data_IF_873843492376
#
_entry.id   IF_873843492376
#
_cell.length_a   1.000
_cell.length_b   1.000
_cell.length_c   1.000
_cell.angle_alpha   90.00
_cell.angle_beta   90.00
_cell.angle_gamma   90.00
#
_symmetry.space_group_name_H-M   'P 1'
#
loop_
_entity.id
_entity.type
_entity.pdbx_description
1 polymer ?
#
# COMPACT_ATOMS: atom_id res chain seq x y z
N UNK A 1 28.00 12.15 18.63
CA UNK A 1 26.74 12.26 17.91
C UNK A 1 26.32 10.59 18.58
N UNK A 2 24.89 11.28 18.62
CA UNK A 2 23.83 10.13 19.01
C UNK A 2 23.90 8.97 18.55
N UNK A 3 24.49 7.73 18.26
CA UNK A 3 24.62 6.77 17.71
C UNK A 3 23.27 5.60 17.12
N UNK A 4 22.64 6.03 18.68
CA UNK A 4 21.16 5.61 18.36
C UNK A 4 20.32 5.88 17.04
N UNK A 5 20.13 7.57 17.01
CA UNK A 5 19.66 8.54 16.11
C UNK A 5 20.11 7.73 14.52
N UNK A 6 21.29 7.72 14.35
CA UNK A 6 21.64 7.12 13.23
C UNK A 6 21.63 5.77 12.67
N UNK A 7 21.56 4.59 13.76
CA UNK A 7 20.61 3.66 13.43
C UNK A 7 19.02 3.87 13.20
N UNK A 8 18.82 4.44 14.15
CA UNK A 8 17.05 4.57 13.48
C UNK A 8 16.89 5.31 12.06
N UNK A 9 17.90 6.56 11.97
CA UNK A 9 17.67 6.98 10.37
C UNK A 9 18.21 5.60 9.47
N UNK A 10 19.58 4.91 9.62
CA UNK A 10 19.36 3.68 8.42
C UNK A 10 18.61 2.82 8.23
N UNK A 11 17.66 2.92 9.57
CA UNK A 11 16.62 1.80 9.18
C UNK A 11 15.70 1.95 8.57
N UNK A 12 15.16 3.11 8.72
CA UNK A 12 14.23 4.06 7.83
C UNK A 12 14.41 4.03 6.31
N UNK A 13 16.07 4.52 6.76
CA UNK A 13 16.65 4.33 4.85
C UNK A 13 16.22 3.31 4.14
N UNK A 14 16.62 2.35 5.08
CA UNK A 14 16.79 0.73 4.36
C UNK A 14 15.34 0.12 4.00
N UNK A 15 14.22 0.88 4.38
CA UNK A 15 12.74 0.40 4.76
C UNK A 15 12.53 -0.65 3.14
N UNK A 16 12.69 -0.07 2.08
CA UNK A 16 12.34 0.08 0.73
C UNK A 16 13.37 -1.49 0.17
N UNK A 17 14.45 -1.20 0.54
CA UNK A 17 15.71 -2.27 0.45
C UNK A 17 15.04 -3.57 0.93
N UNK A 18 14.36 -3.81 2.32
CA UNK A 18 13.51 -4.80 3.02
C UNK A 18 12.96 -4.69 2.50
N UNK A 19 11.60 -4.22 1.97
CA UNK A 19 10.52 -4.01 1.44
C UNK A 19 10.68 -5.42 -0.12
N UNK A 20 11.76 -4.85 -0.93
CA UNK A 20 12.07 -4.81 -2.55
C UNK A 20 12.45 -7.07 -2.11
N UNK A 21 13.16 -7.08 -0.87
CA UNK A 21 13.55 -8.24 -0.43
C UNK A 21 12.47 -9.24 -0.18
N UNK A 22 11.72 -8.79 0.65
CA UNK A 22 10.87 -9.61 1.37
C UNK A 22 10.08 -9.60 -0.17
N UNK A 23 9.53 -9.00 -0.75
CA UNK A 23 8.67 -9.16 -1.93
C UNK A 23 9.47 -10.52 -2.91
N UNK A 24 10.64 -9.91 -3.36
CA UNK A 24 11.27 -10.94 -4.04
C UNK A 24 11.65 -12.73 -3.27
N UNK A 25 11.46 -12.43 -2.04
CA UNK A 25 11.41 -14.26 -1.38
C UNK A 25 10.02 -14.66 -0.92
N UNK A 26 9.47 -13.52 -1.06
CA UNK A 26 8.03 -14.27 -1.43
C UNK A 26 7.41 -14.96 -2.76
N UNK A 27 7.85 -13.84 -3.32
CA UNK A 27 7.60 -14.65 -4.81
C UNK A 27 8.58 -15.35 -5.00
N UNK A 28 9.59 -16.04 -4.72
CA UNK A 28 10.34 -17.19 -4.62
C UNK A 28 9.70 -18.65 -4.36
N UNK A 29 9.84 -17.89 -2.85
CA UNK A 29 9.11 -19.31 -2.05
C UNK A 29 7.61 -19.99 -2.75
N UNK A 30 6.54 -18.80 -3.09
CA UNK A 30 5.61 -19.07 -3.62
C UNK A 30 4.46 -18.89 -1.97
N UNK A 31 3.62 -19.73 -2.33
CA UNK A 31 2.67 -20.31 -1.41
C UNK A 31 2.71 -21.34 -0.17
N UNK A 32 3.71 -21.02 0.94
CA UNK A 32 4.40 -21.63 1.84
C UNK A 32 3.23 -22.35 2.66
N UNK A 33 3.61 -23.74 2.58
CA UNK A 33 2.61 -24.80 3.45
C UNK A 33 3.28 -25.16 4.77
N UNK A 34 4.79 -25.15 4.72
CA UNK A 34 5.05 -25.61 5.86
C UNK A 34 7.11 -25.04 6.01
N UNK A 35 7.46 -24.94 7.13
CA UNK A 35 8.72 -24.14 7.12
C UNK A 35 9.41 -25.33 8.30
N UNK A 36 10.43 -25.83 7.90
CA UNK A 36 11.37 -26.67 8.89
C UNK A 36 12.43 -25.86 9.19
N UNK A 37 13.40 -25.74 10.87
CA UNK A 37 14.29 -25.18 11.05
C UNK A 37 15.18 -26.23 12.03
N UNK A 38 16.50 -26.58 11.46
CA UNK A 38 17.52 -27.25 11.88
C UNK A 38 18.64 -26.29 12.46
N UNK A 39 18.54 -26.45 13.33
CA UNK A 39 20.32 -25.55 14.05
C UNK A 39 21.01 -26.00 14.61
N UNK A 40 22.37 -25.52 13.62
CA UNK A 40 23.45 -26.90 13.32
C UNK A 40 24.28 -26.52 14.52
N UNK A 41 24.51 -26.05 15.82
CA UNK A 41 24.52 -26.02 17.31
C UNK A 41 24.04 -25.89 18.32
N UNK A 42 24.88 -26.39 19.54
CA UNK A 42 24.11 -26.08 20.59
C UNK A 42 23.57 -24.36 20.91
N UNK A 43 22.62 -24.40 21.49
CA UNK A 43 21.61 -22.65 20.98
C UNK A 43 22.23 -21.75 22.36
N UNK A 44 23.37 -23.01 23.63
CA UNK A 44 23.79 -22.07 24.60
C UNK A 44 25.41 -22.58 24.71
N UNK A 45 26.19 -21.45 25.27
CA UNK A 45 27.21 -22.06 25.62
C UNK A 45 27.33 -22.99 26.89
N UNK A 46 28.75 -23.43 27.82
CA UNK A 46 28.35 -24.41 28.49
C UNK A 46 28.44 -23.21 30.04
N UNK A 47 28.21 -21.92 30.14
CA UNK A 47 28.06 -20.75 30.57
C UNK A 47 26.43 -20.47 30.98
N UNK A 48 25.29 -21.24 30.14
CA UNK A 48 24.23 -21.19 29.58
C UNK A 48 24.16 -19.25 28.86
N UNK A 49 24.94 -19.10 28.41
CA UNK A 49 24.68 -17.57 27.34
C UNK A 49 24.36 -18.06 26.10
N UNK A 50 23.46 -17.06 24.93
CA UNK A 50 23.06 -17.90 23.77
C UNK A 50 24.09 -17.53 23.10
N UNK A 51 24.49 -18.55 22.27
CA UNK A 51 25.81 -18.80 21.02
C UNK A 51 25.39 -18.20 20.25
N UNK A 52 26.29 -16.46 19.52
CA UNK A 52 26.10 -15.90 18.87
C UNK A 52 26.03 -16.69 17.38
N UNK A 53 25.44 -15.86 16.94
CA UNK A 53 25.88 -15.93 14.98
C UNK A 53 25.24 -17.71 14.87
N UNK A 54 24.41 -17.89 15.78
CA UNK A 54 24.48 -19.83 15.33
C UNK A 54 23.16 -19.93 14.08
N UNK A 55 24.37 -20.99 13.25
CA UNK A 55 24.00 -20.90 11.73
C UNK A 55 22.57 -22.54 11.92
N UNK A 56 21.76 -21.97 10.88
CA UNK A 56 20.41 -22.40 10.66
C UNK A 56 20.03 -23.04 8.92
N UNK A 57 20.10 -24.52 9.20
CA UNK A 57 19.62 -24.78 8.06
C UNK A 57 17.51 -24.64 7.71
N UNK A 58 17.07 -23.99 6.92
CA UNK A 58 15.84 -23.93 6.67
C UNK A 58 15.41 -24.68 5.47
N UNK A 59 14.28 -25.12 5.77
CA UNK A 59 13.53 -26.05 4.64
C UNK A 59 12.23 -25.04 4.65
N UNK A 60 11.86 -24.84 3.58
CA UNK A 60 10.19 -24.29 2.84
C UNK A 60 10.05 -24.67 2.14
N UNK A 61 8.43 -25.22 2.64
CA UNK A 61 7.74 -26.45 1.51
C UNK A 61 6.66 -25.68 1.12
N UNK A 62 6.17 -25.51 -0.08
CA UNK A 62 5.54 -25.11 -1.25
C UNK A 62 4.83 -25.78 -1.78
N UNK A 63 3.28 -25.77 -2.47
CA UNK A 63 3.04 -26.03 -3.47
C UNK A 63 3.51 -26.17 -4.73
N UNK A 64 4.85 -25.31 -5.30
CA UNK A 64 5.67 -25.40 -6.05
C UNK A 64 6.82 -26.35 -6.09
N UNK A 65 6.78 -27.24 -4.41
CA UNK A 65 8.27 -27.47 -4.16
C UNK A 65 9.04 -27.26 -3.15
N UNK A 66 9.92 -27.74 -2.88
CA UNK A 66 10.81 -27.71 -1.48
C UNK A 66 11.99 -26.69 -1.66
N UNK A 67 12.22 -25.96 -0.83
CA UNK A 67 13.54 -24.95 -1.40
C UNK A 67 13.52 -24.93 0.56
N UNK A 68 15.52 -24.94 0.40
CA UNK A 68 16.33 -24.59 1.29
C UNK A 68 17.35 -24.24 1.29
N UNK A 69 17.46 -23.35 2.76
CA UNK A 69 18.22 -22.02 3.01
C UNK A 69 19.37 -22.44 3.71
N UNK A 70 19.90 -21.60 4.01
CA UNK A 70 20.69 -21.46 5.28
C UNK A 70 20.56 -20.18 5.88
N UNK A 71 21.03 -19.69 6.96
CA UNK A 71 20.25 -18.77 7.94
C UNK A 71 20.97 -18.88 9.18
N UNK A 72 21.07 -17.19 10.18
CA UNK A 72 21.89 -16.96 11.39
C UNK A 72 20.96 -16.76 12.17
N UNK A 73 20.73 -17.26 13.65
CA UNK A 73 20.13 -16.36 14.32
C UNK A 73 20.91 -14.97 14.99
N UNK A 74 19.82 -14.24 14.64
CA UNK A 74 20.66 -13.02 14.80
C UNK A 74 20.19 -12.36 16.20
N UNK A 75 18.80 -12.99 16.61
CA UNK A 75 18.01 -12.61 17.79
C UNK A 75 17.29 -13.41 18.64
N UNK A 76 16.86 -13.26 19.67
CA UNK A 76 15.83 -13.87 19.91
C UNK A 76 14.96 -12.97 20.99
N UNK A 77 13.71 -13.64 20.79
CA UNK A 77 12.38 -13.21 21.95
C UNK A 77 11.93 -13.94 23.35
N UNK A 78 12.47 -13.48 24.17
CA UNK A 78 12.18 -14.12 25.36
C UNK A 78 10.57 -14.08 25.50
N UNK A 79 10.05 -15.21 25.67
CA UNK A 79 8.31 -15.19 25.80
C UNK A 79 8.07 -15.86 27.35
N UNK A 80 8.82 -16.11 28.55
CA UNK A 80 8.43 -15.57 29.89
C UNK A 80 7.48 -14.52 30.08
N UNK A 81 6.65 -14.50 30.39
CA UNK A 81 6.04 -13.25 31.44
C UNK A 81 6.03 -12.02 30.47
N UNK A 82 7.26 -11.21 30.33
CA UNK A 82 7.05 -10.35 29.32
C UNK A 82 8.02 -10.56 28.41
N UNK A 83 7.37 -10.30 27.07
CA UNK A 83 8.55 -10.28 25.60
C UNK A 83 9.37 -9.82 25.30
N UNK A 84 10.58 -10.39 25.52
CA UNK A 84 11.61 -8.92 25.82
C UNK A 84 12.74 -9.74 24.37
N UNK A 85 12.93 -8.21 23.68
CA UNK A 85 14.54 -8.94 22.82
C UNK A 85 15.54 -9.21 23.14
N UNK A 86 16.06 -9.76 22.82
CA UNK A 86 17.66 -9.85 23.03
C UNK A 86 18.63 -10.37 21.82
N UNK A 87 19.76 -9.75 21.66
CA UNK A 87 20.51 -9.64 20.75
C UNK A 87 21.32 -11.18 20.89
N UNK A 88 21.38 -12.27 19.51
CA UNK A 88 22.21 -13.15 19.37
C UNK A 88 22.71 -13.21 18.49
N UNK A 89 23.54 -11.82 17.84
CA UNK A 89 24.50 -11.86 16.74
C UNK A 89 25.97 -11.00 17.73
N UNK A 90 26.74 -10.76 16.87
CA UNK A 90 28.33 -10.27 17.43
C UNK A 90 27.79 -9.33 17.18
N UNK A 91 27.85 -8.05 17.52
CA UNK A 91 27.84 -6.63 17.10
C UNK A 91 29.01 -6.24 17.95
N UNK A 92 29.58 -4.72 17.56
CA UNK A 92 30.52 -4.16 17.60
C UNK A 92 30.17 -2.68 18.35
N UNK A 93 29.12 -2.71 18.27
CA UNK A 93 28.52 -1.54 19.45
C UNK A 93 27.40 -2.06 20.01
N UNK A 94 27.14 -1.14 21.33
CA UNK A 94 25.96 -1.33 22.26
C UNK A 94 24.71 -0.99 21.14
N UNK A 95 23.93 -2.06 21.12
CA UNK A 95 22.52 -2.21 20.72
C UNK A 95 21.63 -1.81 21.58
N UNK A 96 20.21 -1.47 21.14
CA UNK A 96 19.51 -1.31 22.35
C UNK A 96 18.75 -2.55 22.56
N UNK A 97 18.93 -3.08 24.08
CA UNK A 97 17.99 -3.87 24.73
C UNK A 97 16.85 -3.62 24.97
N UNK A 98 15.71 -4.92 24.93
CA UNK A 98 14.36 -4.72 25.72
C UNK A 98 13.18 -3.89 25.32
N UNK A 99 12.37 -3.86 26.13
CA UNK A 99 10.99 -3.10 25.94
C UNK A 99 9.75 -4.10 25.34
N UNK A 100 8.94 -3.14 25.66
CA UNK A 100 7.78 -3.98 25.82
C UNK A 100 7.03 -4.54 24.51
N UNK A 101 7.60 -3.90 23.24
CA UNK A 101 6.97 -4.59 21.42
C UNK A 101 8.50 -5.01 20.86
N UNK A 102 8.85 -6.41 21.00
CA UNK A 102 10.24 -6.56 20.26
C UNK A 102 10.47 -6.56 18.83
N UNK A 103 8.66 -6.39 18.08
CA UNK A 103 8.67 -6.07 17.08
C UNK A 103 9.35 -5.13 16.40
N UNK A 104 9.44 -4.23 16.80
CA UNK A 104 10.13 -2.80 16.79
C UNK A 104 11.56 -3.18 16.35
N UNK A 105 12.20 -4.16 16.91
CA UNK A 105 13.68 -4.17 16.68
C UNK A 105 14.03 -4.90 15.48
N UNK A 106 12.97 -5.35 15.01
CA UNK A 106 13.45 -6.65 13.41
C UNK A 106 13.91 -5.75 12.12
N UNK A 107 13.12 -4.66 11.84
CA UNK A 107 14.21 -4.11 11.23
C UNK A 107 15.59 -3.20 11.25
N UNK A 108 15.82 -3.31 12.45
CA UNK A 108 16.97 -3.09 12.94
C UNK A 108 18.23 -4.41 12.57
N UNK A 109 17.48 -5.30 13.20
CA UNK A 109 17.75 -6.86 13.19
C UNK A 109 18.23 -7.05 11.79
N UNK A 110 17.61 -6.83 10.73
CA UNK A 110 17.86 -6.63 9.25
C UNK A 110 18.77 -6.19 8.74
N UNK A 111 18.63 -4.89 9.48
CA UNK A 111 19.75 -3.85 8.65
C UNK A 111 21.12 -4.49 9.19
N UNK A 112 20.93 -4.89 10.52
CA UNK A 112 23.03 -4.86 10.95
C UNK A 112 22.89 -6.35 10.50
N UNK A 113 22.28 -7.27 9.74
CA UNK A 113 22.26 -8.66 8.88
C UNK A 113 22.40 -8.50 7.45
N UNK A 114 22.89 -7.35 6.77
CA UNK A 114 22.61 -6.94 5.11
C UNK A 114 21.39 -6.87 4.40
N UNK A 115 20.35 -5.95 5.58
CA UNK A 115 18.56 -6.45 4.99
C UNK A 115 17.86 -7.53 4.64
N UNK A 116 18.61 -8.62 4.99
CA UNK A 116 18.10 -10.29 4.67
C UNK A 116 16.59 -10.12 5.32
N UNK A 117 15.78 -11.10 4.44
CA UNK A 117 14.74 -11.49 4.68
C UNK A 117 14.72 -12.03 6.47
N UNK A 118 13.80 -12.22 6.92
CA UNK A 118 14.10 -12.97 8.64
C UNK A 118 12.68 -13.65 8.68
N UNK A 119 13.17 -14.92 9.16
CA UNK A 119 11.84 -15.98 9.55
C UNK A 119 11.84 -16.18 11.26
N UNK A 120 11.03 -16.29 11.66
CA UNK A 120 10.88 -16.69 13.23
C UNK A 120 10.47 -18.26 13.37
N UNK A 121 11.22 -18.54 14.77
CA UNK A 121 11.24 -20.23 14.49
C UNK A 121 11.21 -20.21 16.20
N UNK A 122 10.43 -21.08 16.75
CA UNK A 122 10.56 -21.52 17.83
C UNK A 122 11.93 -22.50 18.43
N UNK A 123 12.37 -22.12 19.45
CA UNK A 123 13.73 -22.39 19.77
C UNK A 123 13.80 -22.88 21.39
N UNK A 124 13.20 -23.68 21.99
CA UNK A 124 12.88 -23.55 23.31
C UNK A 124 11.98 -22.95 24.11
N UNK A 125 12.39 -22.33 24.72
CA UNK A 125 11.15 -21.28 25.82
C UNK A 125 11.47 -19.55 24.88
N UNK A 126 12.29 -19.96 23.57
CA UNK A 126 12.87 -18.58 22.77
C UNK A 126 12.11 -19.07 21.53
N UNK A 127 11.65 -17.25 21.24
CA UNK A 127 11.27 -17.21 19.45
C UNK A 127 12.78 -17.10 18.92
N UNK A 128 13.40 -17.66 17.79
CA UNK A 128 14.15 -17.17 17.44
C UNK A 128 14.19 -15.95 15.53
N UNK A 129 15.18 -15.30 15.86
CA UNK A 129 14.67 -14.32 14.43
C UNK A 129 16.19 -14.49 14.14
N UNK A 130 15.50 -15.36 12.83
CA UNK A 130 16.51 -15.84 11.72
C UNK A 130 17.15 -15.13 10.88
N UNK A 131 17.82 -14.50 10.05
CA UNK A 131 18.06 -13.82 8.87
C UNK A 131 18.68 -15.04 7.77
N UNK A 132 17.94 -14.99 6.45
CA UNK A 132 17.63 -15.98 5.68
C UNK A 132 19.02 -15.47 4.64
N UNK A 133 19.86 -16.10 4.33
CA UNK A 133 21.20 -16.37 3.40
C UNK A 133 20.23 -16.38 1.44
N UNK A 134 19.83 -14.82 1.74
CA UNK A 134 18.95 -14.53 0.57
C UNK A 134 19.18 -13.20 -0.12
N UNK A 135 20.08 -13.30 -0.92
CA UNK A 135 20.43 -11.92 -2.14
C UNK A 135 20.09 -12.07 -3.21
N UNK A 136 18.47 -11.57 -3.55
CA UNK A 136 18.41 -11.63 -5.20
C UNK A 136 19.09 -10.27 -5.72
N UNK A 137 18.91 -10.31 -6.93
CA UNK A 137 18.88 -9.00 -7.59
C UNK A 137 17.53 -8.66 -7.39
N UNK A 138 17.48 -7.26 -7.26
CA UNK A 138 16.17 -5.84 -6.81
C UNK A 138 15.89 -5.85 -8.02
N UNK A 139 14.75 -6.34 -8.47
CA UNK A 139 14.24 -5.09 -9.84
C UNK A 139 13.68 -4.25 -8.81
N UNK A 140 13.81 -2.24 -9.65
CA UNK A 140 14.03 -1.19 -8.62
C UNK A 140 12.15 -0.54 -8.67
N UNK A 141 11.51 -0.70 -9.91
CA UNK A 141 10.33 -0.38 -9.93
C UNK A 141 9.63 -1.00 -8.50
N UNK A 142 9.60 -3.05 -8.81
CA UNK A 142 8.69 -3.45 -7.89
C UNK A 142 9.35 -3.19 -6.67
N UNK A 143 10.12 -3.00 -6.09
CA UNK A 143 10.98 -2.94 -4.53
C UNK A 143 10.31 -1.39 -4.22
N UNK A 144 10.22 -0.61 -4.83
CA UNK A 144 9.62 1.15 -5.00
C UNK A 144 8.25 0.50 -4.49
N UNK A 145 7.54 -0.16 -5.06
CA UNK A 145 6.23 -0.52 -4.79
C UNK A 145 5.21 -1.13 -3.46
N UNK A 146 6.63 -2.30 -3.48
CA UNK A 146 6.70 -2.82 -1.81
C UNK A 146 6.84 -1.77 -1.03
N UNK A 147 7.74 -0.98 -1.25
CA UNK A 147 8.42 0.14 -0.28
C UNK A 147 7.21 0.71 -0.30
N UNK A 148 6.24 1.78 -1.18
CA UNK A 148 4.99 2.55 -0.93
C UNK A 148 4.43 1.65 0.07
N UNK A 149 3.64 0.14 -0.15
CA UNK A 149 2.92 -0.09 0.55
C UNK A 149 3.06 -0.65 1.87
N UNK A 150 4.55 -0.36 2.45
CA UNK A 150 5.04 -0.33 3.85
C UNK A 150 5.37 0.67 4.42
N UNK A 151 5.52 1.52 3.62
CA UNK A 151 5.26 3.18 3.93
C UNK A 151 4.97 4.06 5.17
N UNK A 152 5.10 4.35 6.26
CA UNK A 152 4.89 5.15 7.25
C UNK A 152 4.48 6.64 6.78
N UNK A 153 3.35 7.31 6.91
CA UNK A 153 3.63 8.98 6.37
C UNK A 153 4.82 9.02 6.93
N UNK A 154 5.31 9.30 7.96
CA UNK A 154 6.66 10.05 8.69
C UNK A 154 8.34 9.49 8.15
N UNK A 155 8.00 8.39 7.10
CA UNK A 155 9.09 8.43 6.75
C UNK A 155 9.56 8.91 5.25
N UNK A 156 10.82 9.44 4.89
CA UNK A 156 11.41 10.27 4.15
C UNK A 156 11.42 9.22 2.96
N UNK A 157 10.13 8.76 2.30
CA UNK A 157 10.30 7.66 1.21
C UNK A 157 11.69 8.26 0.11
N UNK A 158 12.02 9.82 -0.13
CA UNK A 158 13.13 10.15 -1.05
C UNK A 158 14.24 9.63 -0.83
N UNK A 159 14.47 9.68 0.54
CA UNK A 159 16.33 8.83 1.38
C UNK A 159 15.74 7.28 1.38
N UNK A 160 14.84 6.56 1.47
CA UNK A 160 14.10 5.22 1.38
C UNK A 160 14.88 4.89 -0.23
N UNK A 161 14.22 5.86 -1.37
CA UNK A 161 14.28 5.31 -2.80
C UNK A 161 16.21 5.58 -2.94
N UNK A 162 16.50 6.52 -2.16
CA UNK A 162 18.50 6.68 -2.31
C UNK A 162 19.26 5.50 -2.05
N UNK A 163 18.75 5.07 -1.20
CA UNK A 163 19.05 4.11 0.34
C UNK A 163 19.15 2.69 -1.23
N UNK A 164 17.93 2.55 -1.75
CA UNK A 164 17.77 1.66 -2.57
C UNK A 164 18.43 1.56 -4.02
N UNK A 165 18.25 2.93 -4.54
CA UNK A 165 19.01 2.91 -5.92
C UNK A 165 20.75 2.53 -5.39
N UNK A 166 21.49 3.27 -4.49
CA UNK A 166 22.55 2.90 -4.31
C UNK A 166 22.99 1.44 -3.80
N UNK A 167 21.96 0.57 -3.34
CA UNK A 167 22.40 -0.51 -2.93
C UNK A 167 21.68 -1.44 -4.36
N UNK A 168 21.14 -1.07 -5.45
CA UNK A 168 21.38 -1.46 -6.17
C UNK A 168 22.07 -1.32 -8.01
N UNK A 169 22.89 -0.24 -7.47
CA UNK A 169 23.79 0.55 -8.58
C UNK A 169 23.44 1.31 -8.73
N UNK A 170 22.10 1.84 -8.75
CA UNK A 170 21.05 2.40 -9.95
C UNK A 170 22.13 3.92 -9.22
N UNK A 171 21.81 5.15 -10.24
CA UNK A 171 22.65 6.87 -10.20
C UNK A 171 21.22 7.67 -10.37
N UNK A 172 21.26 8.42 -9.69
CA UNK A 172 20.25 9.42 -9.17
C UNK A 172 20.90 10.82 -9.94
N UNK A 173 19.86 11.30 -10.84
CA UNK A 173 20.22 12.97 -11.54
C UNK A 173 18.86 13.56 -10.88
N UNK A 174 18.76 14.77 -10.33
CA UNK A 174 17.99 15.67 -10.20
C UNK A 174 17.26 16.11 -10.98
N UNK A 175 16.61 16.95 -11.06
CA UNK A 175 15.23 17.76 -11.93
C UNK A 175 15.49 19.06 -11.05
N UNK A 176 15.53 20.40 -11.85
CA UNK A 176 15.33 21.41 -11.17
C UNK A 176 13.63 21.32 -10.32
N UNK A 177 13.46 21.64 -9.42
CA UNK A 177 12.12 21.50 -8.71
C UNK A 177 11.40 22.70 -9.13
N UNK A 178 10.39 22.14 -9.28
CA UNK A 178 8.99 23.08 -10.18
C UNK A 178 8.99 24.28 -8.79
N UNK A 179 8.83 23.53 -7.66
CA UNK A 179 8.20 24.50 -6.89
C UNK A 179 9.14 23.80 -5.06
N UNK A 180 9.16 24.27 -4.01
CA UNK A 180 9.51 24.06 -2.66
C UNK A 180 9.25 22.56 -2.06
N UNK A 181 7.80 22.64 -2.87
CA UNK A 181 7.20 21.13 -2.09
C UNK A 181 6.71 20.21 -3.21
N UNK A 182 7.56 19.92 -4.11
CA UNK A 182 7.04 18.90 -5.49
C UNK A 182 9.03 18.96 -6.04
N UNK A 183 9.10 17.76 -5.97
CA UNK A 183 10.67 17.64 -6.91
C UNK A 183 10.45 16.39 -7.68
N UNK A 184 11.55 15.92 -8.72
CA UNK A 184 11.59 14.80 -9.73
C UNK A 184 12.86 14.86 -9.48
N UNK A 185 12.53 12.98 -9.95
CA UNK A 185 14.40 12.65 -9.72
C UNK A 185 14.24 11.08 -10.89
N UNK A 186 15.19 11.64 -11.66
CA UNK A 186 15.55 10.94 -12.63
C UNK A 186 16.66 9.12 -12.70
N UNK A 187 16.26 8.30 -12.63
CA UNK A 187 17.09 7.32 -12.38
C UNK A 187 17.87 6.89 -13.69
N UNK A 188 18.74 5.96 -13.57
CA UNK A 188 19.88 5.55 -14.78
C UNK A 188 18.91 4.17 -15.17
N UNK A 189 18.05 3.86 -14.76
CA UNK A 189 17.46 2.69 -14.92
C UNK A 189 16.13 3.33 -16.23
N UNK A 190 16.10 4.44 -16.55
CA UNK A 190 14.84 5.02 -16.86
C UNK A 190 13.52 5.14 -16.32
N UNK A 191 13.75 5.20 -15.19
CA UNK A 191 12.48 4.97 -13.63
C UNK A 191 13.06 6.68 -13.50
N UNK A 192 11.20 7.79 -13.64
CA UNK A 192 11.67 8.74 -13.24
C UNK A 192 10.23 9.16 -11.73
N UNK A 193 10.79 9.18 -10.38
CA UNK A 193 10.15 9.67 -9.36
C UNK A 193 9.57 10.62 -8.92
N UNK A 194 8.22 11.53 -8.70
CA UNK A 194 7.81 12.81 -7.86
C UNK A 194 7.77 12.54 -6.76
N UNK A 195 8.09 13.53 -5.91
CA UNK A 195 7.95 13.74 -4.45
C UNK A 195 7.39 14.68 -4.36
N UNK A 196 6.25 14.62 -2.79
CA UNK A 196 5.59 15.79 -2.72
C UNK A 196 5.61 15.62 -0.91
N UNK A 197 6.36 16.99 -0.77
CA UNK A 197 6.28 17.28 1.01
C UNK A 197 4.55 17.92 1.46
N UNK A 198 3.39 17.50 0.52
CA UNK A 198 2.56 17.99 1.08
C UNK A 198 2.09 16.69 2.07
N UNK A 199 2.66 15.83 2.68
CA UNK A 199 1.79 15.01 3.38
C UNK A 199 3.12 15.03 4.89
N UNK A 200 4.08 15.94 4.63
CA UNK A 200 4.84 16.06 5.97
C UNK A 200 6.45 15.51 5.28
N UNK A 201 6.74 14.07 5.59
CA UNK A 201 7.95 14.05 4.68
C UNK A 201 7.36 13.79 3.48
N UNK A 202 8.64 13.55 2.20
CA UNK A 202 8.99 13.78 0.93
C UNK A 202 8.49 12.08 0.56
N UNK A 203 7.05 12.23 0.27
CA UNK A 203 6.39 10.69 -0.63
C UNK A 203 6.25 11.02 -2.05
N UNK A 204 6.42 9.71 -2.39
CA UNK A 204 6.32 9.18 -3.96
C UNK A 204 4.80 9.33 -4.43
N UNK A 205 4.75 10.40 -5.57
CA UNK A 205 3.28 10.92 -5.95
C UNK A 205 3.15 10.27 -7.10
N UNK A 206 4.09 10.20 -7.76
CA UNK A 206 3.79 9.60 -8.93
C UNK A 206 5.21 8.64 -9.66
N UNK A 207 5.05 7.96 -10.49
CA UNK A 207 6.09 7.00 -10.94
C UNK A 207 5.99 6.68 -12.65
N UNK A 208 7.51 7.46 -13.33
CA UNK A 208 7.24 7.30 -14.84
C UNK A 208 8.08 5.95 -15.61
N UNK A 209 7.72 5.17 -16.53
CA UNK A 209 6.22 5.52 -17.28
C UNK A 209 5.04 5.27 -16.83
N UNK A 210 4.64 4.89 -15.50
CA UNK A 210 3.83 4.87 -15.29
C UNK A 210 2.36 5.49 -15.05
N UNK A 211 1.16 5.52 -14.93
CA UNK A 211 0.32 6.36 -14.91
C UNK A 211 0.05 7.54 -13.83
N UNK A 212 -0.37 8.87 -14.23
CA UNK A 212 -0.35 9.58 -13.23
C UNK A 212 -1.77 9.48 -13.21
N UNK A 213 -2.32 9.36 -11.38
CA UNK A 213 -3.36 9.54 -10.54
C UNK A 213 -4.60 10.66 -10.90
N UNK A 214 -3.84 12.26 -11.85
CA UNK A 214 -4.33 13.34 -12.00
C UNK A 214 -5.23 13.14 -13.25
N UNK A 215 -4.69 11.74 -14.14
CA UNK A 215 -4.74 11.42 -15.92
C UNK A 215 -5.80 10.41 -15.53
N UNK A 216 -5.96 9.35 -14.48
CA UNK A 216 -7.23 8.70 -14.83
C UNK A 216 -7.98 9.39 -13.95
N UNK A 217 -7.75 10.35 -13.05
CA UNK A 217 -9.42 11.11 -12.60
C UNK A 217 -9.47 12.07 -13.37
N UNK A 218 -8.94 12.75 -14.44
CA UNK A 218 -9.61 13.59 -15.24
C UNK A 218 -10.47 12.72 -16.31
N UNK A 219 -9.92 11.99 -17.03
CA UNK A 219 -10.54 10.73 -17.87
C UNK A 219 -12.16 10.39 -17.18
N UNK A 220 -12.41 10.11 -15.72
CA UNK A 220 -13.13 10.00 -14.83
C UNK A 220 -14.53 11.07 -15.02
N UNK A 221 -13.92 12.21 -14.73
CA UNK A 221 -14.29 13.50 -14.11
C UNK A 221 -15.52 13.68 -14.82
N UNK A 222 -16.23 14.10 -15.61
CA UNK A 222 -17.37 14.27 -16.12
C UNK A 222 -18.36 13.33 -16.33
N UNK A 223 -17.53 11.95 -16.25
CA UNK A 223 -18.58 11.17 -16.42
C UNK A 223 -18.85 10.54 -15.03
N UNK A 224 -18.13 10.88 -14.10
CA UNK A 224 -18.30 10.33 -12.76
C UNK A 224 -19.49 11.56 -12.07
N UNK A 225 -19.50 12.74 -12.86
CA UNK A 225 -20.02 14.06 -12.60
C UNK A 225 -21.52 13.75 -13.02
N UNK A 226 -21.58 13.42 -13.96
CA UNK A 226 -23.06 13.25 -14.57
C UNK A 226 -23.63 12.30 -13.70
N UNK A 227 -22.90 10.57 -13.48
CA UNK A 227 -23.50 9.90 -12.90
C UNK A 227 -23.96 10.45 -11.51
N UNK A 228 -23.12 11.18 -10.96
CA UNK A 228 -23.59 11.79 -9.33
C UNK A 228 -24.47 12.48 -10.00
N UNK A 229 -24.39 13.70 -10.15
CA UNK A 229 -25.71 14.59 -10.73
C UNK A 229 -27.10 13.59 -10.70
N UNK A 230 -27.13 12.74 -11.34
CA UNK A 230 -28.23 11.81 -11.92
C UNK A 230 -28.72 10.95 -10.96
N UNK A 231 -27.85 10.53 -9.88
CA UNK A 231 -27.86 9.80 -8.46
C UNK A 231 -28.77 10.90 -7.34
N UNK A 232 -27.91 12.05 -7.13
CA UNK A 232 -28.58 13.34 -6.51
C UNK A 232 -30.02 13.56 -6.80
N UNK A 233 -30.65 13.72 -8.00
CA UNK A 233 -31.67 14.00 -8.58
C UNK A 233 -32.73 12.79 -8.50
N UNK A 234 -32.88 11.70 -9.05
CA UNK A 234 -33.05 10.55 -8.28
C UNK A 234 -33.31 9.57 -7.28
N UNK A 235 -32.75 10.03 -6.47
CA UNK A 235 -32.54 9.70 -5.03
C UNK A 235 -32.22 10.38 -4.26
N UNK A 236 -33.11 11.38 -3.85
CA UNK A 236 -32.99 12.45 -3.17
C UNK A 236 -32.94 11.77 -1.89
N UNK A 237 -31.74 12.65 -0.73
CA UNK A 237 -32.03 12.38 0.49
C UNK A 237 -31.74 11.02 0.76
N UNK A 238 -31.05 10.21 0.10
CA UNK A 238 -30.76 8.83 -0.20
C UNK A 238 -29.67 8.53 1.13
N UNK A 239 -30.12 7.52 2.23
CA UNK A 239 -29.09 6.74 3.07
C UNK A 239 -28.78 5.35 2.53
N UNK A 240 -27.56 4.72 2.14
CA UNK A 240 -27.32 3.58 1.73
C UNK A 240 -26.76 2.85 2.88
N UNK A 241 -27.24 1.04 3.06
CA UNK A 241 -26.97 0.61 4.23
C UNK A 241 -26.30 -0.43 2.94
N UNK A 242 -24.98 -0.95 3.51
CA UNK A 242 -24.34 -2.06 3.05
C UNK A 242 -24.50 -3.40 3.82
N UNK A 243 -24.77 -4.68 2.97
CA UNK A 243 -24.55 -5.75 3.48
C UNK A 243 -23.15 -5.88 2.62
N UNK A 244 -22.59 -6.38 3.96
CA UNK A 244 -20.58 -6.55 3.18
C UNK A 244 -20.75 -7.88 3.11
N UNK A 245 -21.29 -8.91 3.36
CA UNK A 245 -21.34 -10.23 3.32
C UNK A 245 -21.95 -11.18 1.75
N UNK A 246 -22.70 -10.32 1.43
CA UNK A 246 -23.61 -10.66 0.37
C UNK A 246 -22.75 -9.52 -1.50
N UNK A 247 -22.14 -8.44 -0.61
CA UNK A 247 -21.82 -7.29 -2.04
C UNK A 247 -23.34 -6.71 -2.09
N UNK A 248 -23.68 -6.45 -1.29
CA UNK A 248 -25.30 -5.69 -1.55
C UNK A 248 -25.60 -4.32 -1.03
N UNK A 249 -26.10 -3.87 -1.32
CA UNK A 249 -26.72 -2.69 -0.74
C UNK A 249 -28.26 -2.17 -0.95
N UNK A 250 -28.87 -1.61 0.21
CA UNK A 250 -29.95 -1.17 -0.10
C UNK A 250 -29.90 0.87 0.06
N UNK A 251 -30.47 0.96 -0.93
CA UNK A 251 -30.57 2.84 -1.15
C UNK A 251 -31.93 2.96 -0.69
N UNK A 252 -31.96 3.28 0.49
CA UNK A 252 -33.19 3.93 0.76
C UNK A 252 -33.61 5.45 1.17
N UNK A 253 -34.48 5.90 0.17
CA UNK A 253 -34.28 7.62 -0.27
C UNK A 253 -36.17 8.02 -0.16
N UNK A 254 -36.66 8.68 -0.29
CA UNK A 254 -38.22 9.54 -0.12
C UNK A 254 -38.87 8.94 -1.05
N UNK A 255 -39.02 8.07 -2.50
CA UNK A 255 -39.50 7.39 -3.07
C UNK A 255 -39.43 6.19 -2.93
N UNK A 256 -38.79 5.70 -1.93
CA UNK A 256 -39.08 4.48 -1.50
C UNK A 256 -37.63 3.37 -1.49
N UNK A 257 -37.28 2.29 -1.81
CA UNK A 257 -36.24 1.69 -1.47
C UNK A 257 -36.15 0.80 -2.99
N UNK A 258 -34.55 0.74 -2.64
CA UNK A 258 -33.65 -0.25 -4.47
C UNK A 258 -32.74 -0.62 -4.01
N UNK A 259 -32.54 -1.83 -4.47
CA UNK A 259 -31.52 -2.55 -4.17
C UNK A 259 -30.03 -2.29 -5.28
N UNK A 260 -29.20 -2.91 -4.91
CA UNK A 260 -28.04 -2.38 -5.99
C UNK A 260 -27.03 -3.37 -5.39
N UNK A 261 -26.02 -3.88 -6.74
CA UNK A 261 -24.51 -4.33 -6.26
C UNK A 261 -23.35 -3.29 -5.45
N UNK A 262 -23.16 -3.79 -4.51
CA UNK A 262 -22.26 -2.73 -3.95
C UNK A 262 -20.57 -3.01 -3.79
N UNK A 263 -19.43 -2.24 -4.11
CA UNK A 263 -18.24 -3.15 -4.16
C UNK A 263 -17.78 -1.56 -2.95
N UNK A 264 -17.41 -2.01 -1.75
CA UNK A 264 -16.93 -1.52 -0.98
C UNK A 264 -15.43 -0.81 -0.82
N UNK A 265 -14.62 0.19 -1.51
CA UNK A 265 -13.60 0.75 -2.21
C UNK A 265 -12.55 1.01 -0.78
N UNK A 266 -13.09 2.00 -0.07
CA UNK A 266 -12.47 2.23 1.03
C UNK A 266 -13.25 2.73 2.73
N UNK A 267 -12.36 2.50 3.77
CA UNK A 267 -12.75 3.18 5.14
C UNK A 267 -12.49 4.29 5.28
N UNK A 268 -13.11 5.09 6.44
CA UNK A 268 -13.20 6.98 6.66
C UNK A 268 -12.92 6.54 7.60
N UNK A 269 -11.83 7.48 8.41
CA UNK A 269 -11.71 7.48 10.29
C UNK A 269 -11.86 8.96 10.40
N UNK A 270 -11.94 9.33 11.12
CA UNK A 270 -11.89 11.16 11.86
C UNK A 270 -10.82 11.83 10.55
N UNK A 271 -9.57 11.25 10.35
CA UNK A 271 -8.26 11.52 10.23
C UNK A 271 -7.67 10.95 8.76
N UNK A 272 -8.06 9.62 8.53
CA UNK A 272 -7.79 8.66 7.80
C UNK A 272 -8.23 7.99 6.81
N UNK A 273 -7.86 8.29 5.35
CA UNK A 273 -8.72 7.52 4.04
C UNK A 273 -8.05 6.36 4.49
N UNK A 274 -8.40 4.95 4.62
CA UNK A 274 -7.96 3.47 4.66
C UNK A 274 -8.36 2.61 3.26
N UNK A 275 -8.16 2.32 2.09
CA UNK A 275 -8.18 1.15 1.24
C UNK A 275 -9.03 0.20 1.48
N UNK A 276 -10.07 -0.27 1.26
CA UNK A 276 -10.89 -1.32 1.67
C UNK A 276 -9.67 -2.70 1.22
N UNK A 277 -8.82 -2.85 0.72
CA UNK A 277 -7.86 -4.04 0.45
C UNK A 277 -6.79 -3.98 1.56
N UNK A 278 -6.83 -2.90 2.31
CA UNK A 278 -5.21 -2.87 3.36
C UNK A 278 -6.21 -2.59 4.67
N UNK A 279 -7.60 -2.69 4.56
CA UNK A 279 -8.36 -2.89 5.70
C UNK A 279 -8.49 -4.28 5.87
N UNK A 280 -7.63 -4.26 7.49
CA UNK A 280 -7.98 -5.73 7.63
C UNK A 280 -9.34 -6.04 8.61
N UNK A 281 -10.29 -5.41 9.03
CA UNK A 281 -11.53 -5.82 9.37
C UNK A 281 -12.10 -5.91 8.04
N UNK A 282 -12.07 -5.21 6.93
CA UNK A 282 -13.60 -4.92 5.38
C UNK A 282 -12.71 -6.15 4.67
N UNK A 283 -11.37 -6.22 4.21
CA UNK A 283 -10.45 -6.88 3.20
C UNK A 283 -11.04 -8.00 2.34
N UNK A 284 -11.20 -9.34 4.08
CA UNK A 284 -12.33 -10.57 3.50
C UNK A 284 -13.57 -10.48 3.33
N UNK A 285 -14.18 -9.60 3.11
CA UNK A 285 -15.34 -9.45 3.32
C UNK A 285 -16.12 -9.76 1.52
N UNK A 286 -17.02 -9.65 1.19
CA UNK A 286 -17.55 -10.04 -0.36
C UNK A 286 -17.78 -8.60 -1.47
N UNK A 287 -17.88 -8.10 -0.75
CA UNK A 287 -18.13 -6.19 -0.83
C UNK A 287 -16.93 -5.64 -0.98
N UNK A 288 -15.73 -5.68 -0.41
CA UNK A 288 -14.07 -5.26 -0.42
C UNK A 288 -13.80 -6.38 -1.28
N UNK A 289 -13.81 -7.45 -1.76
CA UNK A 289 -13.42 -8.28 -2.55
C UNK A 289 -11.99 -7.79 -3.95
N UNK A 290 -13.20 -6.94 -4.50
CA UNK A 290 -12.87 -6.13 -5.75
C UNK A 290 -12.02 -4.93 -5.82
N UNK A 291 -12.06 -4.63 -4.30
CA UNK A 291 -10.90 -3.50 -4.15
C UNK A 291 -9.69 -3.59 -4.26
N UNK A 292 -9.40 -5.29 -4.02
CA UNK A 292 -7.97 -5.75 -4.78
C UNK A 292 -7.65 -5.74 -5.95
N UNK A 293 -8.32 -5.26 -6.92
CA UNK A 293 -8.05 -5.06 -8.47
C UNK A 293 -7.78 -3.33 -8.95
N UNK A 294 -7.86 -2.50 -7.46
CA UNK A 294 -7.47 -1.24 -7.24
C UNK A 294 -6.20 -1.22 -7.17
N UNK A 295 -5.74 -2.63 -6.03
CA UNK A 295 -4.05 -2.83 -5.72
C UNK A 295 -3.52 -3.14 -6.63
N UNK A 296 -4.05 -4.41 -7.61
CA UNK A 296 -3.37 -4.92 -8.84
C UNK A 296 -3.15 -3.82 -9.61
N UNK A 297 -3.93 -2.88 -10.42
CA UNK A 297 -3.69 -2.07 -10.77
C UNK A 297 -2.82 -0.89 -10.69
N UNK A 298 -2.56 -0.41 -9.44
CA UNK A 298 -1.74 -0.27 -8.77
C UNK A 298 -0.09 -0.41 -9.22
N UNK A 299 -0.01 -1.72 -9.01
CA UNK A 299 0.87 -2.25 -9.15
C UNK A 299 1.03 -2.54 -10.50
N UNK A 300 0.71 -2.70 -11.77
CA UNK A 300 1.03 -3.37 -13.01
C UNK A 300 0.75 -1.62 -13.55
N UNK A 301 0.22 -0.74 -13.23
CA UNK A 301 -0.16 1.18 -13.50
C UNK A 301 0.83 1.86 -12.91
N UNK A 302 1.63 1.31 -11.97
CA UNK A 302 2.54 2.09 -11.42
C UNK A 302 2.20 4.03 -10.37
N UNK A 303 0.82 3.14 -10.02
CA UNK A 303 0.14 4.25 -9.51
C UNK A 303 0.33 4.08 -8.27
N UNK A 304 1.05 4.99 -7.30
CA UNK A 304 1.62 5.37 -5.69
C UNK A 304 0.11 5.26 -5.00
N UNK A 305 -0.72 6.37 -5.62
CA UNK A 305 -1.92 6.27 -4.24
C UNK A 305 -2.58 5.03 -4.29
N UNK A 306 -3.14 4.01 -5.53
CA UNK A 306 -3.36 2.84 -5.19
C UNK A 306 -2.74 1.60 -4.26
N UNK A 307 -1.32 2.06 -4.47
CA UNK A 307 -0.56 0.49 -3.64
C UNK A 307 -0.14 1.36 -2.33
N UNK A 308 -0.14 2.75 -1.84
CA UNK A 308 -0.38 2.96 -0.61
C UNK A 308 -1.87 2.71 0.19
N UNK A 309 -1.60 1.97 1.55
CA UNK A 309 -2.52 1.72 2.14
C UNK A 309 -3.56 2.59 2.38
N UNK A 310 -3.18 3.67 3.09
CA UNK A 310 -3.59 4.87 4.02
C UNK A 310 -3.23 5.89 3.48
N UNK A 311 -3.89 7.44 3.44
CA UNK A 311 -3.41 8.16 3.05
C UNK A 311 -4.60 9.30 4.44
N UNK A 312 -4.16 10.63 4.40
CA UNK A 312 -4.24 11.44 5.74
C UNK A 312 -5.80 11.88 4.12
N UNK A 313 -7.10 12.29 5.60
CA UNK A 313 -8.37 12.26 4.70
C UNK A 313 -8.28 13.67 3.77
N UNK A 314 -8.04 14.42 4.33
CA UNK A 314 -7.96 16.05 3.75
C UNK A 314 -7.21 16.15 2.42
N UNK A 315 -5.76 15.12 2.37
CA UNK A 315 -4.93 14.73 1.26
C UNK A 315 -6.21 13.62 0.13
N UNK A 316 -6.71 12.93 0.84
CA UNK A 316 -7.23 12.08 -0.02
C UNK A 316 -8.67 12.92 -0.35
N UNK A 317 -9.22 13.59 -0.17
CA UNK A 317 -10.03 14.03 -0.63
C UNK A 317 -9.71 15.41 -1.28
N UNK A 318 -8.96 16.50 -1.04
CA UNK A 318 -8.56 17.33 -1.84
C UNK A 318 -8.09 16.89 -3.18
N UNK A 319 -7.50 15.86 -3.29
CA UNK A 319 -6.93 15.25 -4.40
C UNK A 319 -8.26 13.98 -4.86
N UNK A 320 -8.79 14.26 -4.53
CA UNK A 320 -10.17 13.17 -5.01
C UNK A 320 -9.62 11.60 -5.34
N UNK A 321 -8.97 11.27 -4.27
CA UNK A 321 -8.70 9.70 -4.38
C UNK A 321 -9.47 8.62 -4.72
N UNK A 322 -10.99 9.02 -3.91
CA UNK A 322 -11.77 7.85 -4.75
C UNK A 322 -12.11 7.52 -5.73
N UNK A 323 -12.26 8.91 -6.27
CA UNK A 323 -12.66 9.05 -8.15
C UNK A 323 -11.64 8.22 -8.73
N UNK A 324 -10.70 7.92 -8.44
CA UNK A 324 -9.31 6.32 -9.30
C UNK A 324 -10.46 5.01 -9.46
N UNK A 325 -11.27 4.72 -8.26
CA UNK A 325 -12.02 3.54 -8.57
C UNK A 325 -12.82 2.97 -9.57
N UNK A 326 -13.47 4.50 -10.03
CA UNK A 326 -14.53 4.53 -10.83
C UNK A 326 -14.22 3.81 -12.62
N UNK A 327 -12.97 4.52 -12.98
CA UNK A 327 -12.92 3.80 -13.85
C UNK A 327 -11.81 2.95 -14.47
N UNK A 328 -11.43 2.12 -13.13
CA UNK A 328 -10.69 0.66 -13.03
C UNK A 328 -11.83 -0.11 -12.59
N UNK A 329 -13.10 -0.15 -12.35
CA UNK A 329 -13.64 -0.76 -11.26
C UNK A 329 -14.97 -1.42 -12.22
N UNK A 330 -15.14 -0.22 -13.02
CA UNK A 330 -16.79 0.08 -14.45
C UNK A 330 -17.73 0.28 -13.58
N UNK A 331 -17.53 0.85 -12.00
CA UNK A 331 -18.67 1.21 -11.20
C UNK A 331 -18.65 2.77 -11.17
N UNK A 332 -19.97 3.58 -11.43
CA UNK A 332 -19.58 4.94 -11.50
C UNK A 332 -20.29 5.80 -10.27
N UNK A 333 -21.54 5.03 -9.62
CA UNK A 333 -21.99 5.85 -8.58
C UNK A 333 -21.45 5.42 -6.81
N UNK A 334 -20.58 6.74 -6.50
CA UNK A 334 -19.84 6.35 -5.45
C UNK A 334 -20.94 7.58 -4.17
N UNK A 335 -21.23 6.75 -3.62
CA UNK A 335 -21.57 7.08 -1.71
C UNK A 335 -20.56 6.60 -0.95
N UNK A 336 -21.53 7.32 0.38
CA UNK A 336 -20.78 6.66 1.62
C UNK A 336 -22.33 6.29 2.27
N UNK A 337 -21.71 5.18 2.74
CA UNK A 337 -22.55 4.07 3.98
C UNK A 337 -21.82 3.94 5.28
N UNK A 338 -22.73 3.96 6.31
CA UNK A 338 -22.95 3.61 7.40
C UNK A 338 -22.22 1.88 7.70
N UNK A 339 -21.27 2.16 8.15
CA UNK A 339 -20.61 0.64 8.73
C UNK A 339 -21.53 0.39 10.00
N UNK A 340 -21.25 -0.96 10.02
CA UNK A 340 -21.60 -1.82 11.80
C UNK A 340 -20.74 -1.09 12.82
N UNK A 341 -19.59 -0.53 12.65
CA UNK A 341 -18.68 -0.39 13.72
C UNK A 341 -18.67 1.34 13.40
N UNK A 342 -19.95 2.54 13.09
CA UNK A 342 -19.92 3.78 12.94
C UNK A 342 -18.99 4.28 12.32
N UNK A 343 -17.34 3.59 11.36
CA UNK A 343 -17.20 4.29 10.30
C UNK A 343 -17.89 4.60 9.11
N UNK A 344 -17.15 5.59 8.19
CA UNK A 344 -18.08 5.82 6.60
C UNK A 344 -17.43 4.75 5.99
N UNK A 345 -17.89 3.92 5.03
CA UNK A 345 -17.39 3.10 4.21
C UNK A 345 -18.05 3.93 2.93
N UNK A 346 -16.54 4.45 1.83
CA UNK A 346 -17.34 3.99 0.34
C UNK A 346 -17.05 3.22 -0.32
N UNK A 347 -18.62 3.40 -1.01
CA UNK A 347 -19.24 2.29 -1.72
C UNK A 347 -19.48 2.88 -3.40
N UNK A 348 -18.90 1.65 -4.13
CA UNK A 348 -19.30 1.50 -5.19
C UNK A 348 -20.94 0.81 -5.76
N UNK A 349 -21.46 1.61 -6.48
CA UNK A 349 -23.12 1.21 -6.35
C UNK A 349 -23.59 0.89 -8.02
N UNK A 350 -24.15 -0.13 -8.23
CA UNK A 350 -24.72 -0.54 -9.86
C UNK A 350 -25.55 -1.40 -9.61
N UNK A 351 -26.58 -0.72 -10.13
CA UNK A 351 -28.00 -1.15 -10.75
C UNK A 351 -28.82 -0.73 -11.83
N UNK A 352 -29.80 -1.14 -12.43
CA UNK A 352 -30.38 -0.65 -13.67
C UNK A 352 -31.22 0.23 -13.43
N UNK A 353 -31.97 0.93 -12.04
CA UNK A 353 -31.85 1.90 -12.24
C UNK A 353 -30.85 3.42 -11.97
N UNK A 354 -29.67 2.83 -11.62
CA UNK A 354 -28.50 3.82 -11.36
C UNK A 354 -27.87 4.32 -12.77
N UNK A 355 -28.16 3.25 -14.00
CA UNK A 355 -27.47 3.80 -15.17
C UNK A 355 -28.27 5.11 -15.57
N UNK A 356 -27.35 5.76 -16.37
CA UNK A 356 -27.59 6.93 -16.77
C UNK A 356 -28.44 6.45 -18.26
N UNK A 357 -29.43 7.56 -18.28
CA UNK A 357 -30.19 7.44 -19.32
C UNK A 357 -29.01 7.95 -20.95
N UNK A 358 -30.18 8.26 -22.35
CA UNK A 358 -29.50 8.40 -23.25
C UNK A 358 -29.29 10.45 -23.07
N UNK A 359 -27.67 10.43 -23.60
CA UNK A 359 -27.70 12.08 -23.60
C UNK A 359 -28.44 12.75 -23.98
N UNK A 360 -28.74 13.72 -23.13
CA UNK A 360 -29.88 14.84 -23.61
C UNK A 360 -28.54 16.27 -23.77
N UNK A 361 -28.92 17.26 -24.76
CA UNK A 361 -27.93 18.40 -24.94
C UNK A 361 -28.10 19.22 -23.81
N UNK A 362 -29.47 19.21 -22.55
CA UNK A 362 -29.53 19.63 -21.30
C UNK A 362 -28.23 18.78 -20.36
N UNK A 363 -28.64 17.92 -20.14
CA UNK A 363 -27.71 17.03 -19.15
C UNK A 363 -26.31 16.89 -19.37
N UNK A 364 -25.81 17.24 -20.97
CA UNK A 364 -24.21 17.29 -21.51
C UNK A 364 -24.28 18.57 -21.00
N UNK A 365 -24.68 19.45 -21.55
CA UNK A 365 -24.37 20.92 -21.21
C UNK A 365 -24.17 21.37 -19.75
N UNK A 366 -25.17 21.02 -18.99
CA UNK A 366 -24.94 21.08 -17.30
C UNK A 366 -23.81 20.06 -16.63
N UNK A 367 -23.24 19.01 -17.29
CA UNK A 367 -22.25 18.31 -16.77
C UNK A 367 -21.23 19.20 -17.15
N UNK A 368 -20.94 19.21 -18.88
CA UNK A 368 -20.07 20.08 -19.16
C UNK A 368 -19.27 21.45 -18.80
N UNK A 369 -20.49 22.26 -17.75
CA UNK A 369 -20.91 23.10 -17.66
C UNK A 369 -19.82 22.93 -16.00
N UNK A 370 -19.72 22.23 -15.15
CA UNK A 370 -18.68 21.76 -13.80
C UNK A 370 -17.58 22.41 -14.58
N UNK A 371 -17.47 22.79 -13.30
CA UNK A 371 -15.42 23.95 -13.51
C UNK A 371 -14.52 22.08 -13.15
N UNK A 372 -13.74 21.54 -14.09
CA UNK A 372 -12.50 21.06 -13.78
C UNK A 372 -11.55 21.65 -12.48
N UNK A 373 -11.10 20.58 -11.39
CA UNK A 373 -9.78 21.33 -10.54
C UNK A 373 -8.29 21.74 -11.94
N UNK A 374 -7.85 22.53 -11.18
CA UNK A 374 -6.78 22.80 -11.98
C UNK A 374 -5.87 22.19 -12.50
N UNK A 375 -5.88 20.58 -11.81
CA UNK A 375 -4.67 19.85 -12.27
C UNK A 375 -4.84 18.87 -13.15
N UNK A 376 -6.35 19.18 -13.50
CA UNK A 376 -6.72 18.37 -14.49
C UNK A 376 -6.97 18.83 -15.88
N UNK A 377 -6.55 18.17 -17.41
CA UNK A 377 -6.34 18.69 -18.52
C UNK A 377 -8.20 18.38 -18.94
N UNK A 378 -8.46 19.92 -19.18
CA UNK A 378 -10.14 19.81 -19.32
C UNK A 378 -10.18 19.05 -20.70
N UNK A 379 -9.66 18.76 -21.73
CA UNK A 379 -9.86 19.12 -23.19
C UNK A 379 -9.80 17.65 -23.21
N UNK A 380 -8.65 17.03 -22.34
CA UNK A 380 -8.72 15.63 -22.05
C UNK A 380 -9.98 15.05 -21.39
N UNK A 381 -10.21 15.57 -20.09
CA UNK A 381 -11.18 15.06 -19.48
C UNK A 381 -12.75 15.39 -20.40
N UNK A 382 -12.81 16.34 -21.70
CA UNK A 382 -14.27 16.32 -21.89
C UNK A 382 -13.98 15.54 -23.75
N UNK A 383 -13.20 15.13 -24.36
CA UNK A 383 -13.06 14.04 -24.83
C UNK A 383 -12.67 12.62 -24.24
N UNK A 384 -12.78 12.27 -22.88
CA UNK A 384 -13.27 10.98 -22.16
C UNK A 384 -14.20 11.03 -22.09
N UNK A 385 -15.11 11.90 -21.58
CA UNK A 385 -16.47 11.85 -21.63
C UNK A 385 -17.43 11.44 -22.71
N UNK A 386 -16.70 12.09 -23.90
CA UNK A 386 -17.34 12.61 -25.29
C UNK A 386 -17.33 10.77 -25.58
N UNK A 387 -16.50 10.06 -25.32
CA UNK A 387 -15.92 8.53 -25.90
C UNK A 387 -16.72 7.44 -24.59
N UNK A 388 -16.83 7.88 -23.90
CA UNK A 388 -17.84 7.20 -22.45
C UNK A 388 -19.62 7.55 -22.87
N UNK A 389 -20.37 8.61 -23.45
CA UNK A 389 -21.56 9.08 -23.94
C UNK A 389 -21.77 8.29 -25.54
N UNK A 390 -20.63 8.32 -25.99
CA UNK A 390 -20.68 8.17 -27.42
C UNK A 390 -21.08 8.94 -28.36
N UNK A 391 -20.94 10.24 -28.28
CA UNK A 391 -21.47 11.79 -28.60
C UNK A 391 -19.84 12.45 -28.97
N UNK A 392 -20.62 13.20 -30.25
CA UNK A 392 -19.08 14.49 -30.40
C UNK A 392 -19.76 15.71 -29.89
N UNK A 393 -18.64 16.55 -29.22
CA UNK A 393 -18.60 17.46 -28.84
C UNK A 393 -18.12 18.62 -29.22
#
# INVERSE_FOLDING_TARGET
MDTSNSLAQATRDACFIQAGLDAAFRAHLGDITDVEFNFLNPSTDPAGHLTHNQPVEIRCSSSSGIKDFQGTRIAVIDRSSSPAWRWAMQAEADLPEGGDDPAKFIPLARLLADNAPVLRARQGDHEAIIAVDFYPRLDFPTSIAAGIRRSAPENDEQRAVHALADHSGITATESTPKNAAESAEHFSDGTTLHFSSALGAPQITAIEPGLRDTRIIGDAFYYGMEHQMYFQGNFPEATVHLDMNEAAAEIHHSGGKAEATAVLIATMSEDQFLWAWADPTVKDTAAARAAANLYRFGIDHQVPALIRPALPLDYARKRRIPQLALPILGMWTLVGATLADGRVGLVLLDSEALHLPQPTSATTEATLATTAPPEIDEAQARSAYASFRGINL
#
